data_IF_728372544334
#
_entry.id   IF_728372544334
#
_cell.length_a   1.000
_cell.length_b   1.000
_cell.length_c   1.000
_cell.angle_alpha   90.00
_cell.angle_beta   90.00
_cell.angle_gamma   90.00
#
_symmetry.space_group_name_H-M   'P 1'
#
loop_
_entity.id
_entity.type
_entity.pdbx_description
1 polymer ?
#
# COMPACT_ATOMS: atom_id res chain seq x y z
N UNK A 1 -14.35 -3.12 -15.63
CA UNK A 1 -14.49 -3.66 -16.49
C UNK A 1 -12.74 -3.95 -17.15
N UNK A 2 -11.62 -5.25 -17.12
CA UNK A 2 -10.42 -4.64 -16.78
C UNK A 2 -10.10 -4.60 -18.43
N UNK A 3 -9.19 -3.67 -18.43
CA UNK A 3 -8.66 -3.09 -20.25
C UNK A 3 -7.74 -3.90 -20.28
N UNK A 4 -7.69 -4.50 -21.79
CA UNK A 4 -6.47 -5.34 -22.11
C UNK A 4 -5.42 -3.82 -22.30
N UNK A 5 -3.88 -4.66 -21.95
CA UNK A 5 -2.88 -3.77 -22.04
C UNK A 5 -2.52 -3.48 -23.29
N UNK A 6 -2.66 -4.28 -24.25
CA UNK A 6 -2.39 -4.20 -25.73
C UNK A 6 -3.77 -3.92 -26.08
N UNK A 7 -4.79 -3.38 -25.80
CA UNK A 7 -5.84 -2.72 -26.58
C UNK A 7 -4.98 -0.87 -26.06
N UNK A 8 -5.09 -0.69 -24.39
CA UNK A 8 -4.26 0.35 -24.52
C UNK A 8 -3.18 1.06 -25.36
N UNK A 9 -2.03 0.13 -25.55
CA UNK A 9 -0.81 0.32 -26.36
C UNK A 9 -1.35 0.49 -27.55
N UNK A 10 -2.20 -0.22 -28.33
CA UNK A 10 -2.76 0.25 -29.78
C UNK A 10 -3.46 1.30 -29.68
N UNK A 11 -4.71 1.80 -29.29
CA UNK A 11 -4.85 3.18 -29.24
C UNK A 11 -3.22 4.22 -29.05
N UNK A 12 -2.62 4.23 -27.73
CA UNK A 12 -1.61 5.17 -27.74
C UNK A 12 -0.88 5.39 -29.04
N UNK A 13 -0.70 4.21 -30.04
CA UNK A 13 -0.08 4.10 -31.20
C UNK A 13 -1.16 5.05 -32.09
N UNK A 14 -2.34 4.88 -32.13
CA UNK A 14 -3.04 5.57 -32.61
C UNK A 14 -3.36 6.89 -32.52
N UNK A 15 -3.05 7.49 -31.71
CA UNK A 15 -2.84 8.64 -31.31
C UNK A 15 -1.51 9.49 -31.49
N UNK A 16 -0.37 8.92 -31.26
CA UNK A 16 0.88 8.96 -32.07
C UNK A 16 0.61 9.11 -33.65
N UNK A 17 0.40 7.74 -34.38
CA UNK A 17 0.23 8.50 -35.68
C UNK A 17 -0.54 9.47 -36.31
N UNK A 18 -1.56 9.39 -35.85
CA UNK A 18 -2.26 10.97 -36.39
C UNK A 18 -1.63 12.01 -36.09
N UNK A 19 -0.18 12.26 -34.98
CA UNK A 19 0.07 13.52 -34.85
C UNK A 19 1.53 13.63 -35.40
N UNK A 20 1.85 12.33 -36.13
CA UNK A 20 2.97 12.28 -36.75
C UNK A 20 4.53 12.66 -35.91
N UNK A 21 3.96 11.84 -34.61
CA UNK A 21 5.33 12.09 -33.57
C UNK A 21 6.12 10.92 -33.87
N UNK A 22 6.07 9.82 -34.63
CA UNK A 22 6.90 8.66 -34.69
C UNK A 22 6.51 7.54 -34.14
N UNK A 23 7.24 6.36 -33.78
CA UNK A 23 7.12 4.88 -33.54
C UNK A 23 7.37 5.05 -31.88
N UNK A 24 6.40 4.40 -31.35
CA UNK A 24 6.84 3.74 -29.76
C UNK A 24 6.78 2.11 -29.85
N UNK A 25 8.10 2.01 -29.08
CA UNK A 25 8.25 0.36 -28.92
C UNK A 25 7.69 0.01 -27.52
N UNK A 26 7.30 -0.97 -27.75
CA UNK A 26 6.63 -2.20 -26.74
C UNK A 26 7.32 -1.79 -24.99
N UNK A 27 8.90 -1.89 -25.00
CA UNK A 27 9.26 -1.19 -24.00
C UNK A 27 9.51 0.08 -23.50
N UNK A 28 9.50 1.01 -24.40
CA UNK A 28 9.32 2.60 -23.96
C UNK A 28 8.30 2.55 -23.36
N UNK A 29 6.54 2.09 -24.06
CA UNK A 29 5.44 2.06 -23.59
C UNK A 29 5.45 1.28 -21.91
N UNK A 30 6.22 0.10 -21.96
CA UNK A 30 5.97 -0.32 -20.66
C UNK A 30 6.90 0.76 -19.40
N UNK A 31 7.83 1.07 -19.96
CA UNK A 31 8.48 1.95 -18.53
C UNK A 31 7.54 3.51 -18.67
N UNK A 32 7.16 3.91 -19.01
CA UNK A 32 5.85 5.17 -19.58
C UNK A 32 4.93 4.50 -19.04
N UNK A 33 4.45 3.66 -19.09
CA UNK A 33 3.37 3.09 -18.82
C UNK A 33 3.14 2.58 -16.92
N UNK A 34 4.60 2.11 -17.02
CA UNK A 34 4.63 1.92 -15.00
C UNK A 34 4.64 3.06 -14.59
N UNK A 35 5.63 4.13 -14.79
CA UNK A 35 5.53 5.73 -14.47
C UNK A 35 3.90 6.55 -13.81
N UNK A 36 3.37 5.83 -15.61
CA UNK A 36 2.04 7.02 -15.57
C UNK A 36 1.34 6.23 -14.42
N UNK A 37 1.31 4.59 -14.20
CA UNK A 37 0.80 4.33 -13.50
C UNK A 37 0.85 4.50 -11.50
N UNK A 38 2.36 4.85 -11.10
CA UNK A 38 2.41 4.95 -10.00
C UNK A 38 1.56 6.67 -9.64
N UNK A 39 1.66 7.76 -10.70
CA UNK A 39 1.57 9.10 -10.41
C UNK A 39 0.10 8.61 -10.39
N UNK A 40 -1.17 7.81 -10.82
CA UNK A 40 -2.38 7.75 -10.85
C UNK A 40 -2.27 7.33 -9.76
N UNK A 41 -1.71 6.38 -9.14
CA UNK A 41 -1.90 5.99 -7.50
C UNK A 41 -1.76 7.24 -6.66
N UNK A 42 -0.72 7.73 -6.99
CA UNK A 42 -0.16 8.78 -6.06
C UNK A 42 -1.22 9.96 -5.69
N UNK A 43 -1.92 9.81 -6.91
CA UNK A 43 -3.09 11.51 -7.20
C UNK A 43 -4.05 10.81 -6.41
N UNK A 44 -4.91 9.43 -6.81
CA UNK A 44 -5.93 8.73 -5.36
C UNK A 44 -5.37 9.36 -4.14
N UNK A 45 -4.49 8.49 -3.96
CA UNK A 45 -3.68 9.23 -2.58
C UNK A 45 -4.22 10.36 -1.89
N UNK A 46 -3.83 11.31 -2.60
CA UNK A 46 -3.49 12.62 -2.40
C UNK A 46 -5.14 12.98 -2.47
N UNK A 47 -5.82 13.21 -3.10
CA UNK A 47 -7.34 12.95 -2.84
C UNK A 47 -7.61 12.38 -2.32
N UNK A 48 -7.25 11.18 -1.53
CA UNK A 48 -7.74 10.47 -0.56
C UNK A 48 -7.76 11.34 0.85
N UNK A 49 -6.14 11.88 1.08
CA UNK A 49 -6.10 12.71 2.33
C UNK A 49 -7.03 14.28 2.15
N UNK A 50 -7.14 15.02 0.75
CA UNK A 50 -7.48 15.70 1.04
C UNK A 50 -9.05 15.84 1.34
N UNK A 51 -10.02 14.78 1.14
CA UNK A 51 -11.33 14.59 1.34
C UNK A 51 -11.19 14.04 2.87
N UNK A 52 -10.68 13.34 3.28
CA UNK A 52 -10.29 12.95 5.05
C UNK A 52 -10.17 14.35 5.66
N UNK A 53 -9.97 15.06 5.25
CA UNK A 53 -9.53 16.42 6.03
C UNK A 53 -10.98 17.78 5.81
N UNK A 54 -11.77 17.11 5.02
CA UNK A 54 -12.96 18.09 5.02
C UNK A 54 -13.74 18.00 5.49
N UNK A 55 -14.44 19.19 6.17
CA UNK A 55 -15.43 18.78 6.77
C UNK A 55 -16.76 17.87 6.13
N UNK A 56 -16.98 16.72 7.41
CA UNK A 56 -18.01 15.89 6.85
C UNK A 56 -19.61 16.31 7.10
N UNK A 57 -20.19 17.18 6.09
CA UNK A 57 -21.31 17.76 5.99
C UNK A 57 -22.59 17.34 5.19
N UNK A 58 -21.90 16.45 4.04
CA UNK A 58 -23.38 16.16 2.94
C UNK A 58 -23.00 14.58 3.07
N UNK A 59 -24.14 13.96 2.27
CA UNK A 59 -24.44 12.38 1.75
C UNK A 59 -23.34 11.82 1.00
N UNK A 60 -22.93 13.33 -0.13
CA UNK A 60 -22.22 13.04 -1.35
C UNK A 60 -20.87 12.91 -0.63
N UNK A 61 -20.27 13.14 0.30
CA UNK A 61 -19.02 12.97 1.13
C UNK A 61 -18.88 11.27 0.88
N UNK A 62 -19.58 10.84 1.84
CA UNK A 62 -19.61 9.81 1.96
C UNK A 62 -19.40 8.35 0.82
N UNK A 63 -20.32 9.13 -0.25
CA UNK A 63 -20.38 8.40 -1.65
C UNK A 63 -18.58 8.58 -2.35
N UNK A 64 -18.35 9.92 -2.25
CA UNK A 64 -17.28 10.01 -2.87
C UNK A 64 -15.61 9.28 -2.35
N UNK A 65 -16.06 9.15 -0.81
CA UNK A 65 -15.17 8.50 -0.19
C UNK A 65 -14.74 7.14 -0.38
N UNK A 66 -16.18 6.64 -0.69
CA UNK A 66 -16.47 5.08 -1.23
C UNK A 66 -15.91 4.77 -2.58
N UNK A 67 -16.26 5.66 -3.37
CA UNK A 67 -15.40 5.46 -4.50
C UNK A 67 -13.95 5.63 -4.65
N UNK A 68 -13.45 6.76 -3.97
CA UNK A 68 -11.83 6.90 -4.21
C UNK A 68 -11.08 5.48 -3.35
N UNK A 69 -11.86 4.64 -2.29
CA UNK A 69 -11.18 4.27 -1.50
C UNK A 69 -10.94 2.27 -2.39
N UNK A 70 -12.37 2.44 -3.77
CA UNK A 70 -12.42 1.06 -4.00
C UNK A 70 -11.78 1.64 -5.53
N UNK A 71 -11.28 2.72 -5.97
CA UNK A 71 -10.10 3.07 -6.57
C UNK A 71 -9.06 2.61 -6.39
N UNK A 72 -8.24 2.75 -5.03
CA UNK A 72 -7.35 2.83 -4.00
C UNK A 72 -6.95 1.17 -4.32
N UNK A 73 -8.43 0.25 -4.02
CA UNK A 73 -8.51 -0.90 -3.53
C UNK A 73 -7.72 -2.05 -4.81
N UNK A 74 -8.04 -1.41 -6.16
CA UNK A 74 -7.08 -1.89 -7.35
C UNK A 74 -5.65 -2.15 -6.91
N UNK A 75 -5.05 -1.30 -6.47
CA UNK A 75 -4.01 -1.36 -6.11
C UNK A 75 -3.42 -2.06 -4.66
N UNK A 76 -3.98 -2.50 -3.66
CA UNK A 76 -4.19 -3.15 -2.78
C UNK A 76 -3.40 -5.21 -2.91
N UNK A 77 -2.83 -5.28 -2.04
CA UNK A 77 -2.04 -6.32 -1.78
C UNK A 77 -1.74 -7.39 -0.74
N UNK A 78 -2.08 -8.02 -0.73
CA UNK A 78 -2.18 -8.90 0.79
C UNK A 78 -0.97 -9.69 0.08
N UNK A 79 -0.05 -9.88 1.37
CA UNK A 79 0.62 -10.82 1.51
C UNK A 79 1.72 -11.41 2.51
N UNK A 80 1.39 -12.49 2.65
CA UNK A 80 2.32 -13.14 4.23
C UNK A 80 3.60 -12.64 4.33
N UNK A 81 4.06 -12.32 5.47
CA UNK A 81 5.73 -11.61 5.58
C UNK A 81 6.35 -13.21 5.89
N UNK A 82 7.29 -13.37 5.29
CA UNK A 82 7.89 -14.41 5.49
C UNK A 82 9.02 -14.00 6.48
N UNK A 83 9.51 -14.88 7.42
CA UNK A 83 10.75 -15.02 8.38
C UNK A 83 12.01 -15.59 7.86
N UNK A 84 12.88 -14.85 7.11
CA UNK A 84 13.71 -15.04 6.62
C UNK A 84 15.25 -14.95 7.16
N UNK A 85 15.10 -15.03 8.60
CA UNK A 85 16.07 -15.44 9.58
C UNK A 85 15.93 -16.00 10.52
N UNK A 86 16.69 -16.58 11.31
CA UNK A 86 16.52 -17.74 11.66
C UNK A 86 14.78 -17.17 13.05
N UNK A 87 13.89 -18.79 12.88
CA UNK A 87 12.60 -18.59 13.45
C UNK A 87 12.28 -17.95 14.89
N UNK A 88 13.92 -17.54 15.42
CA UNK A 88 14.17 -16.93 17.13
C UNK A 88 14.07 -15.52 16.87
N UNK A 89 13.73 -14.86 15.14
CA UNK A 89 13.88 -13.26 15.12
C UNK A 89 12.65 -12.59 14.79
N UNK A 90 11.69 -11.83 15.48
CA UNK A 90 10.49 -10.95 15.12
C UNK A 90 10.50 -10.05 14.07
N UNK A 91 11.90 -10.26 13.08
CA UNK A 91 11.83 -9.12 12.35
C UNK A 91 11.41 -9.92 11.28
N UNK A 92 10.71 -9.52 10.02
CA UNK A 92 9.69 -9.69 8.71
C UNK A 92 10.31 -8.45 7.63
N UNK A 93 11.06 -9.24 6.87
CA UNK A 93 11.26 -8.74 5.00
C UNK A 93 9.89 -8.08 4.81
N UNK A 94 9.99 -7.00 4.02
CA UNK A 94 9.02 -6.60 2.99
C UNK A 94 8.86 -7.34 2.15
N UNK A 95 7.75 -7.47 1.29
CA UNK A 95 7.87 -7.89 0.00
C UNK A 95 8.35 -6.56 -1.26
N UNK A 96 8.67 -7.03 -2.17
CA UNK A 96 10.06 -6.88 -2.99
C UNK A 96 9.34 -5.37 -3.94
N UNK A 97 8.02 -6.17 -3.73
CA UNK A 97 6.96 -5.36 -4.50
C UNK A 97 6.11 -3.70 -3.97
N UNK A 98 6.14 -3.77 -2.54
CA UNK A 98 5.90 -2.84 -1.95
C UNK A 98 6.15 -1.29 -2.16
N UNK A 99 5.25 -0.52 -2.97
CA UNK A 99 5.14 0.90 -2.98
C UNK A 99 5.25 1.97 -1.17
N UNK A 100 3.91 1.18 -0.83
CA UNK A 100 3.02 1.99 0.27
C UNK A 100 2.54 0.75 1.36
N UNK A 101 3.05 0.81 2.45
CA UNK A 101 2.58 0.16 3.72
C UNK A 101 0.77 0.51 3.84
N UNK A 102 0.42 -0.75 3.81
CA UNK A 102 -1.25 -0.40 4.22
C UNK A 102 -1.31 -0.93 5.71
N UNK A 103 -1.83 -2.10 6.13
CA UNK A 103 -1.93 -2.05 7.47
C UNK A 103 -1.28 -3.56 7.34
N UNK A 104 -1.17 -4.29 8.75
CA UNK A 104 -0.65 -5.45 9.03
C UNK A 104 -1.50 -5.96 10.15
N UNK A 105 -1.74 -7.49 10.10
CA UNK A 105 -2.27 -8.26 11.01
C UNK A 105 -1.41 -9.23 11.15
N UNK A 106 -1.68 -10.05 12.73
CA UNK A 106 -0.88 -11.38 12.88
C UNK A 106 -1.48 -12.38 13.15
N UNK A 107 -1.42 -13.24 12.31
CA UNK A 107 -2.23 -14.47 11.89
C UNK A 107 -1.56 -15.83 12.99
N UNK A 108 -2.89 -15.78 13.12
CA UNK A 108 -2.66 -16.82 14.74
C UNK A 108 -3.74 -18.34 14.10
N UNK A 109 -4.23 -18.41 13.35
CA UNK A 109 -5.13 -19.16 12.56
C UNK A 109 -6.55 -18.62 13.01
N UNK A 110 -7.15 -18.59 14.01
CA UNK A 110 -9.01 -18.66 14.32
C UNK A 110 -8.78 -16.96 14.46
N UNK A 111 -7.61 -16.49 14.76
CA UNK A 111 -7.72 -14.88 15.49
C UNK A 111 -6.19 -13.93 14.96
N UNK A 112 -6.94 -13.42 14.27
CA UNK A 112 -5.73 -12.13 13.19
C UNK A 112 -5.79 -11.06 13.77
N UNK A 113 -5.67 -10.54 15.32
CA UNK A 113 -5.21 -9.40 16.06
C UNK A 113 -4.85 -8.39 14.57
N UNK A 114 -5.13 -6.79 14.50
CA UNK A 114 -4.59 -6.24 13.81
C UNK A 114 -3.04 -5.57 15.07
N UNK A 115 -1.84 -5.42 14.20
CA UNK A 115 -0.69 -5.51 14.24
C UNK A 115 -0.65 -3.23 14.41
N UNK A 116 -0.30 -2.52 15.86
CA UNK A 116 -0.37 -1.54 15.31
C UNK A 116 1.25 -0.67 15.06
N UNK A 117 1.23 -0.09 14.27
CA UNK A 117 2.60 0.45 13.46
C UNK A 117 2.91 2.04 14.68
N UNK A 118 3.79 1.75 15.60
CA UNK A 118 4.35 2.90 15.82
C UNK A 118 5.70 3.28 15.71
N UNK A 119 6.45 4.43 16.15
CA UNK A 119 7.55 5.13 16.07
C UNK A 119 8.44 4.54 17.29
N UNK A 120 9.87 4.21 16.13
CA UNK A 120 10.96 3.58 17.18
C UNK A 120 10.74 3.78 18.57
N UNK A 121 10.57 5.47 18.65
CA UNK A 121 11.03 5.71 20.09
C UNK A 121 10.02 5.24 21.15
N UNK A 122 8.57 5.10 20.35
CA UNK A 122 7.24 4.57 21.29
C UNK A 122 7.26 3.30 21.40
N UNK A 123 8.17 2.45 20.22
CA UNK A 123 8.13 1.36 20.34
C UNK A 123 9.20 0.75 21.60
N UNK A 124 10.03 1.61 22.22
CA UNK A 124 10.86 1.35 22.84
C UNK A 124 10.42 1.76 24.44
N UNK A 125 9.81 2.67 24.49
CA UNK A 125 9.13 3.46 25.68
C UNK A 125 7.94 2.08 25.94
N UNK A 126 7.02 1.45 24.91
CA UNK A 126 6.09 0.09 25.03
C UNK A 126 6.63 -1.23 26.24
N UNK A 127 8.07 -0.89 25.69
CA UNK A 127 8.66 -2.29 26.02
C UNK A 127 9.21 -2.31 27.25
N UNK A 128 9.44 -0.88 27.73
CA UNK A 128 10.10 -0.71 29.31
C UNK A 128 8.78 -0.58 30.16
N UNK A 129 7.28 -0.38 29.98
CA UNK A 129 6.35 -0.42 30.66
C UNK A 129 5.77 -1.52 31.00
N UNK A 130 5.66 -2.32 31.97
CA UNK A 130 5.04 -3.19 32.55
C UNK A 130 3.36 -3.37 32.50
N UNK A 131 2.86 -2.13 32.04
CA UNK A 131 1.61 -1.92 32.31
C UNK A 131 0.92 -1.93 30.62
N UNK A 132 1.36 -1.12 29.59
CA UNK A 132 1.55 -0.95 28.22
C UNK A 132 2.33 -1.79 27.64
N UNK A 133 3.18 -3.13 27.92
CA UNK A 133 4.18 -3.97 26.74
C UNK A 133 2.60 -4.41 26.42
N UNK A 134 3.42 -4.78 25.24
CA UNK A 134 2.64 -5.42 24.00
C UNK A 134 2.33 -6.97 24.40
N UNK A 135 1.17 -7.48 24.33
CA UNK A 135 1.05 -8.81 24.35
C UNK A 135 0.69 -9.66 22.66
N UNK A 136 0.46 -10.51 23.14
CA UNK A 136 0.17 -11.24 21.60
C UNK A 136 -1.47 -10.59 21.16
N UNK A 137 -2.31 -10.25 22.00
CA UNK A 137 -3.62 -10.28 21.50
C UNK A 137 -3.29 -8.73 20.95
N UNK A 138 -2.72 -8.08 21.33
CA UNK A 138 -2.36 -6.60 20.88
C UNK A 138 -0.75 -6.33 20.56
N UNK A 139 -0.26 -6.80 19.78
CA UNK A 139 1.16 -6.62 19.09
C UNK A 139 1.06 -5.07 18.38
N UNK A 140 2.12 -5.03 18.29
CA UNK A 140 2.42 -3.41 18.03
C UNK A 140 3.93 -3.67 17.24
N UNK A 141 4.60 -3.09 16.14
CA UNK A 141 5.49 -2.83 15.04
C UNK A 141 6.24 -1.61 15.45
N UNK A 142 7.48 -2.22 15.07
CA UNK A 142 7.83 -0.70 14.30
C UNK A 142 8.68 -1.29 12.46
N UNK A 143 8.46 0.00 12.23
CA UNK A 143 8.90 -0.02 10.26
C UNK A 143 10.00 0.74 9.83
N UNK A 144 10.66 -0.18 10.04
CA UNK A 144 12.27 0.72 9.44
C UNK A 144 13.42 -0.08 8.98
N UNK A 145 13.85 0.63 7.57
CA UNK A 145 14.47 0.16 6.70
C UNK A 145 14.43 -1.46 5.59
N UNK A 146 13.13 -1.43 5.43
CA UNK A 146 12.04 -2.51 4.56
C UNK A 146 11.72 -3.57 5.19
N UNK A 147 11.78 -3.33 6.67
CA UNK A 147 11.91 -4.56 7.89
C UNK A 147 10.40 -4.16 8.74
N UNK A 148 9.84 -5.05 9.60
CA UNK A 148 8.66 -4.66 10.00
C UNK A 148 9.26 -5.68 11.19
N UNK A 149 9.34 -4.89 12.28
CA UNK A 149 10.24 -5.61 13.45
C UNK A 149 8.85 -5.77 14.40
N UNK A 150 8.06 -7.12 14.57
CA UNK A 150 6.83 -7.20 15.54
C UNK A 150 7.05 -7.37 17.29
N UNK A 151 6.33 -6.76 18.05
CA UNK A 151 6.41 -7.27 19.56
C UNK A 151 5.10 -7.77 20.20
N UNK A 152 5.03 -8.51 20.32
CA UNK A 152 6.09 -9.92 21.16
C UNK A 152 6.47 -11.11 20.32
#
# INVERSE_FOLDING_TARGET
MAINVNTVYTTVLTILNKEQRGYLTPYEFNNVANQVQLEVFEKFFEDYNQYIRMPKTNVEFASRMDHIREEIQVFEKTEFADNTTPPTSNVYDQPTDLHRFGSASWNKGTNSPPIEIVSNRDYNQLKLSPLTQPTNNFPVAKYQQDKLTVFP
#
